data_IF_980154964765
#
_entry.id   IF_980154964765
#
_cell.length_a   1.000
_cell.length_b   1.000
_cell.length_c   1.000
_cell.angle_alpha   90.00
_cell.angle_beta   90.00
_cell.angle_gamma   90.00
#
_symmetry.space_group_name_H-M   'P 1'
#
loop_
_entity.id
_entity.type
_entity.pdbx_description
1 polymer ?
#
# COMPACT_ATOMS: atom_id res chain seq x y z
N UNK A 1 24.96 30.07 -62.65
CA UNK A 1 26.13 30.93 -62.25
C UNK A 1 25.04 31.46 -60.76
N UNK A 2 26.48 31.90 -60.07
CA UNK A 2 25.96 32.74 -58.89
C UNK A 2 24.88 33.59 -58.75
N UNK A 3 23.97 34.04 -57.81
CA UNK A 3 24.48 34.87 -56.36
C UNK A 3 23.49 34.52 -55.27
N UNK A 4 23.92 33.70 -53.90
CA UNK A 4 23.22 33.85 -52.51
C UNK A 4 22.32 35.78 -52.76
N UNK A 5 21.96 35.43 -51.34
CA UNK A 5 21.54 36.26 -50.28
C UNK A 5 20.45 35.63 -49.21
N UNK A 6 21.34 35.69 -48.05
CA UNK A 6 20.26 35.65 -47.00
C UNK A 6 19.21 35.94 -46.27
N UNK A 7 18.83 35.31 -45.50
CA UNK A 7 17.83 35.97 -44.47
C UNK A 7 17.71 35.47 -43.06
N UNK A 8 18.59 35.06 -42.60
CA UNK A 8 18.19 34.31 -41.61
C UNK A 8 17.76 35.67 -40.24
N UNK A 9 16.75 35.64 -39.45
CA UNK A 9 15.87 36.10 -38.22
C UNK A 9 15.22 35.96 -37.74
N UNK A 10 14.04 35.46 -36.86
CA UNK A 10 13.27 36.01 -36.24
C UNK A 10 12.02 35.10 -36.25
N UNK A 11 12.03 33.99 -35.09
CA UNK A 11 10.91 33.38 -34.54
C UNK A 11 11.06 33.01 -33.40
N UNK A 12 11.42 33.24 -32.61
CA UNK A 12 12.30 32.25 -31.15
C UNK A 12 11.14 32.67 -29.83
N UNK A 13 10.03 32.89 -29.92
CA UNK A 13 9.74 33.38 -29.06
C UNK A 13 8.01 32.96 -28.25
N UNK A 14 7.43 31.66 -28.77
CA UNK A 14 6.31 31.16 -28.29
C UNK A 14 6.55 30.05 -27.78
N UNK A 15 7.53 29.38 -26.87
CA UNK A 15 7.39 28.42 -25.87
C UNK A 15 7.61 28.43 -24.34
N UNK A 16 6.16 29.54 -24.38
CA UNK A 16 6.28 29.66 -22.52
C UNK A 16 4.78 29.72 -22.38
N UNK A 17 3.75 29.18 -22.63
CA UNK A 17 2.40 29.25 -22.50
C UNK A 17 2.39 27.47 -22.61
N UNK A 18 2.02 26.38 -21.19
CA UNK A 18 1.39 25.64 -21.53
C UNK A 18 1.87 24.82 -19.93
N UNK A 19 2.44 24.80 -19.40
CA UNK A 19 2.70 24.41 -17.78
C UNK A 19 1.83 24.60 -17.07
N UNK A 20 -0.08 24.59 -17.46
CA UNK A 20 -0.64 24.46 -16.14
C UNK A 20 -0.52 23.47 -15.17
N UNK A 21 0.54 23.57 -14.14
CA UNK A 21 0.20 22.40 -13.42
C UNK A 21 -0.81 21.77 -12.74
N UNK A 22 -1.08 20.82 -13.15
CA UNK A 22 -2.31 20.09 -12.82
C UNK A 22 -2.89 20.22 -11.40
N UNK A 23 -3.65 20.87 -10.79
CA UNK A 23 -3.54 21.23 -9.59
C UNK A 23 -4.00 20.12 -8.27
N UNK A 24 -3.15 19.66 -7.62
CA UNK A 24 -2.88 18.96 -7.17
C UNK A 24 -3.81 18.84 -5.45
N UNK A 25 -5.66 18.14 -5.65
CA UNK A 25 -6.07 18.99 -4.68
C UNK A 25 -6.19 17.62 -3.19
N UNK A 26 -6.19 18.29 -2.32
CA UNK A 26 -6.70 16.92 -0.74
C UNK A 26 -7.73 17.58 -0.36
N UNK A 27 -8.44 16.88 0.47
CA UNK A 27 -9.75 16.81 1.37
C UNK A 27 -9.37 15.74 2.15
N UNK A 28 -9.76 16.57 3.50
CA UNK A 28 -9.36 15.52 5.07
C UNK A 28 -10.58 15.51 5.58
N UNK A 29 -11.09 14.98 6.20
CA UNK A 29 -11.94 14.52 7.66
C UNK A 29 -11.41 13.69 8.81
N UNK A 30 -11.52 14.72 9.95
CA UNK A 30 -11.68 13.75 11.12
C UNK A 30 -12.48 14.32 12.04
N UNK A 31 -12.94 13.08 12.90
CA UNK A 31 -13.97 13.53 13.84
C UNK A 31 -13.75 12.32 14.84
N UNK A 32 -13.79 12.72 16.02
CA UNK A 32 -13.58 12.23 17.38
C UNK A 32 -15.41 12.31 17.76
N UNK A 33 -15.18 11.37 18.52
CA UNK A 33 -16.62 10.88 19.81
C UNK A 33 -16.71 10.00 21.07
N UNK A 34 -16.83 10.90 21.73
CA UNK A 34 -17.19 9.85 23.15
C UNK A 34 -18.24 8.09 22.57
N UNK A 35 -17.46 7.20 23.55
CA UNK A 35 -18.52 5.96 23.35
C UNK A 35 -18.91 6.10 24.44
N UNK A 36 -20.38 5.22 24.35
CA UNK A 36 -21.10 5.04 25.81
C UNK A 36 -20.28 4.07 26.93
N UNK A 37 -19.46 3.10 26.75
CA UNK A 37 -18.19 2.55 27.14
C UNK A 37 -17.61 3.01 27.99
N UNK A 38 -17.30 4.55 27.98
CA UNK A 38 -16.26 5.50 28.80
C UNK A 38 -14.82 5.80 27.82
N UNK A 39 -15.42 5.24 26.68
CA UNK A 39 -14.07 5.66 25.66
C UNK A 39 -14.20 6.45 24.46
N UNK A 40 -13.07 6.46 23.24
CA UNK A 40 -13.11 7.47 22.33
C UNK A 40 -13.18 6.95 21.09
N UNK A 41 -13.65 7.27 20.13
CA UNK A 41 -13.83 7.06 18.96
C UNK A 41 -13.70 7.70 18.03
N UNK A 42 -12.04 7.79 17.24
CA UNK A 42 -11.52 8.66 15.71
C UNK A 42 -11.73 8.50 14.96
N UNK A 43 -11.88 8.72 13.78
CA UNK A 43 -12.27 8.66 12.70
C UNK A 43 -11.53 9.30 11.67
N UNK A 44 -10.80 9.33 10.57
CA UNK A 44 -9.99 9.91 9.52
C UNK A 44 -9.97 9.14 8.53
N UNK A 45 -10.66 10.38 7.00
CA UNK A 45 -10.21 9.77 6.08
C UNK A 45 -9.97 10.87 5.44
N UNK A 46 -9.40 10.63 3.95
CA UNK A 46 -8.09 11.76 3.05
C UNK A 46 -7.70 11.27 1.70
N UNK A 47 -8.75 12.39 0.95
CA UNK A 47 -8.41 11.90 -0.35
C UNK A 47 -7.59 13.33 -0.91
N UNK A 48 -6.66 12.06 -1.99
CA UNK A 48 -5.90 13.05 -2.79
C UNK A 48 -5.95 12.94 -3.98
N UNK A 49 -6.21 13.91 -5.19
CA UNK A 49 -5.56 13.91 -6.40
C UNK A 49 -4.15 14.66 -6.44
N UNK A 50 -3.36 13.81 -7.59
CA UNK A 50 -1.96 14.07 -7.63
C UNK A 50 -2.07 14.70 -9.16
N UNK A 51 -1.12 15.27 -9.98
CA UNK A 51 -0.31 15.40 -10.89
C UNK A 51 -0.90 14.08 -11.74
N UNK A 52 -1.37 14.12 -13.00
CA UNK A 52 -1.81 13.16 -14.00
C UNK A 52 -2.64 12.45 -13.93
N UNK A 53 -3.78 12.92 -13.10
CA UNK A 53 -4.98 11.67 -12.79
C UNK A 53 -4.36 10.95 -11.71
N UNK A 54 -3.41 10.96 -10.80
CA UNK A 54 -2.95 10.19 -9.78
C UNK A 54 -4.22 10.09 -9.06
N UNK A 55 -3.88 8.98 -8.15
CA UNK A 55 -5.31 9.22 -6.83
C UNK A 55 -4.74 8.85 -5.10
N UNK A 56 -5.25 8.84 -4.67
CA UNK A 56 -5.08 8.08 -3.07
C UNK A 56 -6.41 8.67 -1.83
N UNK A 57 -6.55 7.24 -1.87
CA UNK A 57 -7.75 7.81 -0.75
C UNK A 57 -7.06 6.75 0.68
N UNK A 58 -7.45 7.50 2.12
CA UNK A 58 -7.16 6.80 2.92
C UNK A 58 -8.75 7.00 4.13
N UNK A 59 -8.76 6.04 4.94
CA UNK A 59 -9.67 5.72 5.84
C UNK A 59 -8.58 5.04 7.29
N UNK A 60 -8.85 5.61 8.15
CA UNK A 60 -8.29 4.97 9.54
C UNK A 60 -9.84 5.14 10.74
N UNK A 61 -10.17 4.62 11.04
CA UNK A 61 -11.03 4.52 12.64
C UNK A 61 -9.89 3.96 14.05
N UNK A 62 -10.19 4.43 14.75
CA UNK A 62 -10.03 3.79 16.16
C UNK A 62 -10.68 3.90 17.38
N UNK A 63 -11.00 2.69 18.08
CA UNK A 63 -12.10 3.22 19.42
C UNK A 63 -11.40 2.51 20.43
N UNK A 64 -11.85 2.70 21.62
CA UNK A 64 -11.06 2.17 23.04
C UNK A 64 -12.13 2.30 23.67
N UNK A 65 -12.54 1.92 24.98
CA UNK A 65 -13.38 1.25 25.81
C UNK A 65 -12.81 2.32 27.25
N UNK A 66 -13.62 1.99 28.38
CA UNK A 66 -13.19 2.47 29.50
C UNK A 66 -12.70 1.66 30.90
N UNK A 67 -12.67 0.76 29.90
CA UNK A 67 -11.69 -0.75 30.17
C UNK A 67 -10.11 -0.92 29.91
N UNK A 68 -9.78 -0.17 28.97
CA UNK A 68 -8.40 0.09 28.46
C UNK A 68 -8.27 -0.95 27.30
N UNK A 69 -9.49 -1.38 26.29
CA UNK A 69 -9.31 -2.13 24.65
C UNK A 69 -9.54 -1.01 24.51
N UNK A 70 -8.80 -1.25 23.10
CA UNK A 70 -8.69 -0.55 21.75
C UNK A 70 -8.37 -1.27 21.11
N UNK A 71 -9.38 -0.90 19.51
CA UNK A 71 -9.41 -1.52 17.88
C UNK A 71 -9.08 -0.19 17.21
N UNK A 72 -8.03 -0.42 15.90
CA UNK A 72 -8.05 0.45 15.03
C UNK A 72 -8.44 -0.43 13.65
N UNK A 73 -9.02 0.42 12.64
CA UNK A 73 -9.11 -0.36 11.25
C UNK A 73 -8.96 0.69 10.13
N UNK A 74 -8.24 0.44 8.77
CA UNK A 74 -8.20 1.39 8.32
C UNK A 74 -7.82 0.86 6.88
N UNK A 75 -7.76 1.63 5.41
CA UNK A 75 -7.79 1.03 4.49
C UNK A 75 -6.85 1.92 3.51
N UNK A 76 -6.40 2.17 2.20
CA UNK A 76 -5.85 2.89 1.52
C UNK A 76 -5.96 2.66 0.25
N UNK A 77 -6.16 2.96 -0.81
CA UNK A 77 -6.09 2.79 -1.89
C UNK A 77 -5.73 3.83 -2.75
N UNK A 78 -4.60 3.39 -3.77
CA UNK A 78 -3.69 4.66 -4.78
C UNK A 78 -3.91 4.10 -5.85
N UNK A 79 -4.03 5.35 -7.13
CA UNK A 79 -4.26 4.36 -8.65
C UNK A 79 -3.27 5.56 -9.17
N UNK A 80 -2.27 5.28 -9.59
CA UNK A 80 -1.10 5.87 -10.51
C UNK A 80 -1.33 5.99 -11.35
N UNK A 81 -1.15 7.56 -11.99
CA UNK A 81 -1.44 8.27 -13.30
C UNK A 81 -1.41 7.01 -14.38
N UNK A 82 -0.50 5.83 -14.58
CA UNK A 82 -0.61 5.10 -15.41
C UNK A 82 -1.43 3.87 -15.57
N UNK A 83 -2.38 4.35 -14.30
CA UNK A 83 -3.79 3.23 -14.32
C UNK A 83 -3.02 1.84 -13.31
N UNK A 84 -2.24 1.64 -12.74
CA UNK A 84 -1.58 0.79 -11.95
C UNK A 84 -2.03 1.25 -10.31
N UNK A 85 -2.93 0.24 -9.51
CA UNK A 85 -3.30 0.21 -8.08
C UNK A 85 -2.69 -0.17 -7.47
N UNK A 86 -3.33 0.16 -6.32
CA UNK A 86 -2.82 -0.47 -5.05
C UNK A 86 -3.93 -0.57 -3.25
N UNK A 87 -3.92 -1.89 -3.06
CA UNK A 87 -4.65 -1.19 -1.87
C UNK A 87 -4.04 -1.67 -0.94
N UNK A 88 -4.36 -0.94 0.29
CA UNK A 88 -3.86 -2.14 1.31
C UNK A 88 -4.78 -2.15 2.39
N UNK A 89 -5.10 -2.65 3.61
CA UNK A 89 -6.34 -2.74 4.41
C UNK A 89 -5.72 -3.49 5.65
N UNK A 90 -6.36 -3.01 7.20
CA UNK A 90 -5.67 -3.85 8.50
C UNK A 90 -6.23 -3.09 9.52
N UNK A 91 -6.39 -3.77 10.54
CA UNK A 91 -6.76 -3.99 11.69
C UNK A 91 -5.98 -4.49 12.84
N UNK A 92 -6.15 -3.60 13.81
CA UNK A 92 -5.33 -4.17 15.55
C UNK A 92 -5.89 -3.85 16.18
N UNK A 93 -5.32 -4.53 17.30
CA UNK A 93 -6.79 -4.73 18.86
C UNK A 93 -5.60 -4.95 19.61
N UNK A 94 -5.87 -4.71 20.84
CA UNK A 94 -5.19 -4.53 22.01
C UNK A 94 -6.08 -4.78 23.31
N UNK A 95 -6.16 -5.63 24.15
CA UNK A 95 -6.69 -6.05 25.11
C UNK A 95 -6.62 -5.59 26.46
N UNK A 96 -7.21 -4.83 27.70
CA UNK A 96 -6.85 -4.78 28.39
C UNK A 96 -5.48 -5.78 29.68
N UNK A 97 -5.89 -6.78 29.48
CA UNK A 97 -4.48 -7.48 29.92
C UNK A 97 -3.34 -7.59 28.86
N UNK A 98 -3.19 -6.64 28.26
CA UNK A 98 -1.65 -6.10 27.55
C UNK A 98 -2.09 -7.25 25.94
N UNK A 99 -2.38 -8.22 25.92
CA UNK A 99 -3.03 -9.18 24.62
C UNK A 99 -3.07 -8.35 23.48
N UNK A 100 -2.63 -8.34 22.02
CA UNK A 100 -2.63 -7.59 20.99
C UNK A 100 -2.68 -8.30 19.84
N UNK A 101 -3.40 -7.57 19.03
CA UNK A 101 -3.61 -8.86 17.23
C UNK A 101 -3.38 -7.40 16.39
N UNK A 102 -2.87 -7.84 15.33
CA UNK A 102 -3.04 -7.45 14.25
C UNK A 102 -3.07 -8.51 13.02
N UNK A 103 -4.07 -7.74 11.47
CA UNK A 103 -4.30 -8.42 10.54
C UNK A 103 -4.13 -7.19 9.47
N UNK A 104 -3.70 -8.22 8.46
CA UNK A 104 -3.84 -6.61 7.27
C UNK A 104 -3.71 -7.64 5.86
N UNK A 105 -3.91 -6.97 4.36
CA UNK A 105 -3.23 -7.37 3.04
C UNK A 105 -2.99 -5.96 2.64
N UNK A 106 -2.14 -6.25 1.33
CA UNK A 106 -1.57 -5.49 0.71
C UNK A 106 -1.82 -6.32 -0.66
N UNK A 107 -2.68 -5.39 -1.32
CA UNK A 107 -2.47 -6.31 -3.47
C UNK A 107 -2.44 -4.73 -3.96
N UNK A 108 -1.30 -5.39 -5.36
CA UNK A 108 -1.23 -4.36 -6.21
C UNK A 108 -1.17 -4.67 -7.76
N UNK A 109 -1.79 -4.37 -8.56
CA UNK A 109 -1.83 -4.42 -9.68
C UNK A 109 -1.14 -3.24 -11.38
N UNK A 110 -0.27 -3.67 -12.37
CA UNK A 110 -0.36 -2.71 -13.22
C UNK A 110 0.51 -3.38 -14.18
N UNK A 111 1.30 -2.53 -14.63
CA UNK A 111 1.86 -3.43 -16.37
C UNK A 111 2.61 -4.04 -16.11
N UNK A 112 3.58 -3.87 -14.74
CA UNK A 112 4.67 -5.63 -14.56
C UNK A 112 3.77 -6.38 -13.93
N UNK A 113 2.78 -6.30 -13.83
CA UNK A 113 2.24 -7.57 -13.06
C UNK A 113 1.25 -7.54 -11.55
N UNK A 114 1.10 -8.23 -11.16
CA UNK A 114 0.66 -8.04 -9.72
C UNK A 114 1.62 -8.64 -8.53
N UNK A 115 0.92 -7.98 -7.32
CA UNK A 115 1.75 -8.54 -5.85
C UNK A 115 0.70 -8.49 -4.96
N UNK A 116 0.14 -9.90 -4.01
CA UNK A 116 -0.68 -9.83 -3.37
C UNK A 116 0.38 -10.37 -1.74
N UNK A 117 0.02 -9.69 -0.64
CA UNK A 117 0.35 -10.19 0.43
C UNK A 117 -0.56 -9.99 1.77
N UNK A 118 -0.43 -10.91 2.52
CA UNK A 118 -1.55 -10.91 3.96
C UNK A 118 -0.79 -11.32 5.20
N UNK A 119 -1.39 -10.65 6.26
CA UNK A 119 -0.37 -11.09 7.66
C UNK A 119 -0.99 -10.79 8.53
N UNK A 120 -0.71 -11.59 9.81
CA UNK A 120 -1.33 -11.45 11.04
C UNK A 120 0.02 -11.26 12.30
N UNK A 121 -0.08 -10.40 13.51
CA UNK A 121 0.76 -10.87 14.10
C UNK A 121 -0.34 -11.17 15.49
N UNK A 122 0.27 -11.59 16.67
CA UNK A 122 0.01 -12.01 18.18
C UNK A 122 0.71 -11.88 18.64
N UNK A 123 0.17 -11.18 19.90
CA UNK A 123 1.00 -11.06 21.38
C UNK A 123 -0.19 -11.61 22.28
N UNK A 124 0.41 -12.77 22.97
CA UNK A 124 -0.83 -13.06 24.19
C UNK A 124 -0.28 -12.19 25.11
N UNK A 125 -1.25 -12.74 26.74
CA UNK A 125 -0.83 -11.51 28.01
C UNK A 125 0.35 -11.93 29.02
N UNK A 126 0.57 -13.25 28.24
CA UNK A 126 1.86 -13.51 28.65
C UNK A 126 3.39 -13.60 28.10
N UNK A 127 2.78 -13.06 26.91
CA UNK A 127 3.99 -12.07 26.39
C UNK A 127 4.53 -13.04 24.98
N UNK A 128 3.73 -14.15 24.74
CA UNK A 128 3.91 -14.63 23.35
C UNK A 128 3.72 -14.42 22.17
N UNK A 129 4.84 -13.98 21.20
CA UNK A 129 4.51 -13.45 20.07
C UNK A 129 4.78 -14.71 18.64
N UNK A 130 3.31 -14.11 17.53
CA UNK A 130 3.47 -15.18 16.70
C UNK A 130 3.38 -14.05 15.71
N UNK A 131 3.95 -14.40 14.35
CA UNK A 131 3.31 -13.60 13.18
C UNK A 131 3.18 -14.89 11.84
N UNK A 132 2.62 -14.37 11.13
CA UNK A 132 2.88 -14.84 9.81
C UNK A 132 2.59 -14.17 8.67
N UNK A 133 3.25 -14.44 7.27
CA UNK A 133 3.09 -13.37 6.18
C UNK A 133 3.11 -14.33 5.20
N UNK A 134 2.55 -14.43 4.41
CA UNK A 134 2.09 -14.63 2.67
C UNK A 134 2.53 -13.94 1.37
N UNK A 135 3.25 -14.02 1.11
CA UNK A 135 3.47 -12.89 -0.47
C UNK A 135 3.46 -13.85 -2.16
N UNK A 136 2.65 -13.14 -2.91
CA UNK A 136 2.70 -13.91 -4.10
C UNK A 136 2.72 -12.39 -4.84
N UNK A 137 3.74 -12.82 -6.21
CA UNK A 137 3.85 -11.63 -6.48
C UNK A 137 3.85 -12.18 -7.94
N UNK A 138 3.14 -12.26 -9.27
CA UNK A 138 3.35 -12.34 -10.74
C UNK A 138 3.80 -11.41 -11.80
N UNK A 139 4.73 -11.44 -12.37
CA UNK A 139 5.37 -10.67 -13.85
C UNK A 139 4.34 -10.75 -14.72
N UNK A 140 4.09 -9.50 -15.05
CA UNK A 140 3.32 -9.83 -16.53
C UNK A 140 4.01 -9.68 -18.06
N UNK A 141 5.32 -9.38 -17.61
CA UNK A 141 6.20 -9.57 -18.89
C UNK A 141 6.54 -10.99 -18.99
N UNK A 142 6.90 -12.01 -17.87
CA UNK A 142 7.08 -13.72 -18.40
C UNK A 142 5.89 -14.54 -17.55
N UNK A 143 4.96 -14.05 -17.20
CA UNK A 143 3.78 -15.12 -16.57
C UNK A 143 4.40 -15.79 -15.39
N UNK A 144 5.64 -15.51 -14.79
CA UNK A 144 6.79 -16.36 -13.47
C UNK A 144 6.06 -15.61 -12.47
N UNK A 145 5.86 -16.37 -10.97
CA UNK A 145 5.31 -15.90 -10.31
C UNK A 145 6.26 -16.43 -9.07
N UNK A 146 6.15 -15.36 -8.05
CA UNK A 146 7.11 -15.95 -6.89
C UNK A 146 5.64 -16.20 -5.68
N UNK A 147 5.79 -16.99 -4.75
CA UNK A 147 5.09 -17.38 -3.69
C UNK A 147 6.15 -17.06 -2.44
N UNK A 148 6.10 -16.65 -1.63
CA UNK A 148 6.84 -16.53 -0.06
C UNK A 148 5.99 -16.05 1.15
N UNK A 149 5.99 -17.41 1.87
CA UNK A 149 5.53 -17.43 3.07
C UNK A 149 6.60 -17.11 4.28
N UNK A 150 6.61 -16.60 5.18
CA UNK A 150 7.23 -16.31 6.62
C UNK A 150 6.55 -16.22 7.52
N UNK A 151 6.39 -17.31 8.53
CA UNK A 151 6.18 -17.50 9.87
C UNK A 151 7.13 -16.82 11.13
N UNK A 152 6.91 -16.11 12.19
CA UNK A 152 7.31 -16.19 13.59
C UNK A 152 6.81 -16.50 14.42
N UNK A 153 7.37 -17.50 15.50
CA UNK A 153 7.01 -17.54 16.74
C UNK A 153 8.21 -17.62 17.92
N UNK A 154 7.75 -17.20 18.87
CA UNK A 154 9.08 -16.78 19.78
C UNK A 154 9.72 -17.98 19.91
N UNK A 155 9.46 -18.66 20.26
CA UNK A 155 10.11 -19.91 20.71
C UNK A 155 11.22 -20.98 19.61
N UNK A 156 10.59 -20.44 18.63
CA UNK A 156 11.28 -21.22 16.75
C UNK A 156 12.30 -20.25 16.43
N UNK A 157 11.55 -18.73 16.28
CA UNK A 157 11.91 -17.89 15.20
C UNK A 157 11.71 -17.72 14.38
N UNK A 158 12.24 -17.65 13.42
CA UNK A 158 11.65 -16.82 11.87
C UNK A 158 12.09 -17.82 10.79
N UNK A 159 11.16 -18.22 10.21
CA UNK A 159 11.08 -19.69 9.13
C UNK A 159 10.41 -19.02 7.97
N UNK A 160 11.28 -19.17 7.20
CA UNK A 160 10.51 -18.60 5.19
C UNK A 160 11.10 -19.77 4.23
N UNK A 161 9.75 -19.43 3.29
CA UNK A 161 9.81 -20.11 2.58
C UNK A 161 9.45 -19.37 1.56
N UNK A 162 10.26 -19.99 -0.20
CA UNK A 162 10.37 -19.16 -0.97
C UNK A 162 9.92 -20.14 -2.18
N UNK A 163 8.96 -19.87 -2.94
CA UNK A 163 9.03 -21.05 -4.59
C UNK A 163 8.45 -20.03 -5.71
N UNK A 164 8.96 -20.41 -6.51
CA UNK A 164 8.73 -20.12 -7.75
C UNK A 164 8.28 -20.66 -9.00
N UNK A 165 7.65 -20.14 -9.86
CA UNK A 165 6.60 -21.03 -10.47
C UNK A 165 6.87 -20.16 -12.17
N UNK A 166 7.11 -20.60 -13.22
CA UNK A 166 6.64 -20.23 -14.20
C UNK A 166 5.09 -19.83 -14.75
N UNK A 167 5.08 -19.34 -16.08
CA UNK A 167 3.68 -19.08 -16.58
C UNK A 167 2.61 -19.88 -16.33
N UNK A 168 3.43 -21.64 -16.65
CA UNK A 168 2.27 -22.72 -16.46
C UNK A 168 2.16 -23.16 -15.73
N UNK A 169 2.49 -22.59 -14.28
CA UNK A 169 2.58 -22.99 -12.82
C UNK A 169 3.62 -24.16 -12.25
N UNK A 170 4.06 -24.54 -13.05
CA UNK A 170 5.74 -25.52 -12.96
C UNK A 170 7.01 -24.81 -11.78
N UNK A 171 6.57 -25.55 -10.84
CA UNK A 171 7.61 -24.69 -9.92
C UNK A 171 9.24 -24.92 -10.69
N UNK A 172 9.81 -24.14 -10.72
CA UNK A 172 11.01 -23.94 -11.20
C UNK A 172 12.08 -23.17 -10.15
N UNK A 173 13.24 -23.15 -10.31
CA UNK A 173 14.60 -22.27 -9.12
C UNK A 173 14.03 -20.77 -8.90
N UNK A 174 14.29 -20.42 -7.71
CA UNK A 174 14.09 -18.76 -7.79
C UNK A 174 15.59 -17.93 -8.30
N UNK A 175 15.45 -16.89 -8.44
CA UNK A 175 16.81 -16.08 -9.16
C UNK A 175 17.57 -15.92 -7.96
N UNK A 176 18.90 -16.37 -7.80
CA UNK A 176 19.34 -15.67 -6.30
C UNK A 176 19.67 -13.79 -6.49
N UNK A 177 19.41 -13.78 -4.82
CA UNK A 177 19.44 -12.35 -4.64
C UNK A 177 20.61 -11.55 -5.10
#
# INVERSE_FOLDING_TARGET
>A
MKITLSATALTCALLAAGFSATHAEAAARHVVRANADGGVSATTAVNRHGPNGGTRVRNRSTSTDGQGNASTAGSASTTGPNGATAVRTGQASRSADGSAQRSGSFAATGAKGNLESSGSSSKTADGSVNASRNTTATSAATGNSVQSTASYNQATGVTRSTTCYDATGTAMSCPLR
#
